data_IF_556066815611
#
_entry.id   IF_556066815611
#
_cell.length_a   1.000
_cell.length_b   1.000
_cell.length_c   1.000
_cell.angle_alpha   90.00
_cell.angle_beta   90.00
_cell.angle_gamma   90.00
#
_symmetry.space_group_name_H-M   'P 1'
#
loop_
_entity.id
_entity.type
_entity.pdbx_description
1 polymer ?
#
# COMPACT_ATOMS: atom_id res chain seq x y z
N UNK A 1 -31.59 35.53 -32.48
CA UNK A 1 -31.84 33.76 -32.41
C UNK A 1 -29.53 33.60 -31.79
N UNK A 2 -29.60 33.75 -30.61
CA UNK A 2 -27.84 33.82 -30.41
C UNK A 2 -27.76 31.99 -30.00
N UNK A 3 -27.54 31.24 -30.13
CA UNK A 3 -27.01 30.06 -29.31
C UNK A 3 -26.28 30.07 -28.73
N UNK A 4 -26.38 30.20 -27.31
CA UNK A 4 -25.60 29.98 -26.09
C UNK A 4 -25.06 28.32 -26.23
N UNK A 5 -23.66 28.29 -26.70
CA UNK A 5 -22.83 27.24 -26.51
C UNK A 5 -22.48 26.97 -25.45
N UNK A 6 -23.28 25.31 -25.43
CA UNK A 6 -23.10 24.88 -23.77
C UNK A 6 -21.62 24.52 -23.40
N UNK A 7 -21.04 25.02 -22.32
CA UNK A 7 -19.13 24.78 -22.22
C UNK A 7 -19.75 23.59 -21.59
N UNK A 8 -19.19 22.60 -22.57
CA UNK A 8 -19.48 21.04 -21.48
C UNK A 8 -18.77 21.73 -20.11
N UNK A 9 -18.85 20.95 -19.33
CA UNK A 9 -18.56 20.90 -17.91
C UNK A 9 -17.62 19.94 -18.04
N UNK A 10 -16.49 20.67 -17.37
CA UNK A 10 -14.91 19.79 -17.28
C UNK A 10 -15.30 18.48 -16.70
N UNK A 11 -14.57 17.36 -16.74
CA UNK A 11 -14.73 16.56 -15.77
C UNK A 11 -14.30 17.05 -14.45
N UNK A 12 -15.27 16.30 -13.49
CA UNK A 12 -14.60 16.22 -11.78
C UNK A 12 -13.51 15.58 -11.93
N UNK A 13 -12.81 16.11 -11.09
CA UNK A 13 -11.26 15.84 -10.91
C UNK A 13 -11.09 14.38 -10.17
N UNK A 14 -10.64 13.53 -10.49
CA UNK A 14 -10.64 11.48 -10.07
C UNK A 14 -10.15 12.17 -8.52
N UNK A 15 -11.03 10.80 -7.78
CA UNK A 15 -10.71 11.40 -6.46
C UNK A 15 -9.50 11.36 -5.83
N UNK A 16 -8.67 10.42 -6.53
CA UNK A 16 -7.32 10.13 -5.38
C UNK A 16 -6.34 11.13 -7.01
N UNK A 17 -6.68 12.12 -7.37
CA UNK A 17 -5.90 13.17 -8.48
C UNK A 17 -5.57 14.09 -7.63
N UNK A 18 -4.37 14.22 -7.65
CA UNK A 18 -3.20 15.22 -6.33
C UNK A 18 -2.58 14.96 -5.56
N UNK A 19 -2.66 13.34 -5.70
CA UNK A 19 -2.21 12.38 -4.20
C UNK A 19 -1.25 11.26 -4.85
N UNK A 20 -0.08 11.10 -3.97
CA UNK A 20 0.91 10.58 -4.25
C UNK A 20 0.80 9.11 -3.65
N UNK A 21 0.74 7.49 -3.96
CA UNK A 21 0.31 6.74 -3.54
C UNK A 21 1.53 5.72 -3.68
N UNK A 22 2.32 5.33 -2.85
CA UNK A 22 3.08 3.84 -2.92
C UNK A 22 2.62 2.65 -2.47
N UNK A 23 3.41 2.01 -3.63
CA UNK A 23 3.05 0.51 -3.56
C UNK A 23 4.27 -0.12 -3.04
N UNK A 24 3.76 -1.07 -1.71
CA UNK A 24 4.88 -1.94 -1.22
C UNK A 24 4.68 -3.64 -1.69
N UNK A 25 3.61 -3.76 -2.85
CA UNK A 25 3.10 -4.96 -2.91
C UNK A 25 4.32 -5.83 -3.56
N UNK A 26 4.40 -6.89 -3.55
CA UNK A 26 5.41 -8.06 -4.07
C UNK A 26 4.66 -8.77 -5.17
N UNK A 27 3.51 -8.69 -5.08
CA UNK A 27 2.92 -9.25 -5.98
C UNK A 27 1.64 -8.46 -6.84
N UNK A 28 1.32 -8.46 -7.89
CA UNK A 28 -0.29 -8.18 -8.79
C UNK A 28 0.03 -6.68 -8.39
N UNK A 29 1.38 -5.91 -7.92
CA UNK A 29 1.99 -4.21 -8.11
C UNK A 29 1.29 -3.58 -9.10
N UNK A 30 0.97 -4.20 -10.27
CA UNK A 30 0.96 -3.20 -11.47
C UNK A 30 -0.67 -2.88 -11.95
N UNK A 31 -1.22 -4.60 -11.15
CA UNK A 31 -2.63 -3.89 -11.25
C UNK A 31 -2.96 -3.01 -10.26
N UNK A 32 -2.12 -3.19 -8.77
CA UNK A 32 -2.98 -2.30 -7.86
C UNK A 32 -2.75 -0.63 -8.25
N UNK A 33 -1.31 -0.54 -8.97
CA UNK A 33 -1.04 0.29 -9.57
C UNK A 33 -1.98 0.70 -10.59
N UNK A 34 -2.48 0.48 -11.42
CA UNK A 34 -3.28 0.09 -12.19
C UNK A 34 -4.40 0.85 -11.83
N UNK A 35 -5.22 0.24 -10.79
CA UNK A 35 -6.50 0.54 -9.92
C UNK A 35 -6.40 1.92 -9.40
N UNK A 36 -5.56 1.97 -9.17
CA UNK A 36 -4.73 3.77 -8.27
C UNK A 36 -4.90 4.61 -9.27
N UNK A 37 -3.91 4.66 -10.91
CA UNK A 37 -3.59 5.50 -11.42
C UNK A 37 -5.00 5.85 -12.36
N UNK A 38 -6.05 4.67 -12.34
CA UNK A 38 -7.37 5.10 -12.75
C UNK A 38 -8.43 5.59 -12.16
N UNK A 39 -7.74 6.12 -10.54
CA UNK A 39 -8.66 6.77 -9.75
C UNK A 39 -7.57 8.11 -9.47
N UNK A 40 -6.64 8.64 -10.55
CA UNK A 40 -6.12 9.62 -10.49
C UNK A 40 -5.12 9.96 -9.64
N UNK A 41 -4.37 8.69 -8.79
CA UNK A 41 -2.61 8.37 -7.99
C UNK A 41 -1.90 8.87 -8.60
N UNK A 42 -1.16 9.41 -8.37
CA UNK A 42 0.14 9.26 -8.94
C UNK A 42 1.28 7.98 -8.32
N UNK A 43 1.55 7.32 -8.99
CA UNK A 43 2.06 5.81 -8.18
C UNK A 43 3.46 5.44 -7.95
N UNK A 44 3.91 5.47 -6.91
CA UNK A 44 5.52 5.17 -6.55
C UNK A 44 5.36 3.73 -6.49
N UNK A 45 6.03 3.19 -7.44
CA UNK A 45 6.07 1.14 -7.14
C UNK A 45 7.60 0.89 -6.68
N UNK A 46 7.71 0.34 -5.20
CA UNK A 46 8.73 0.09 -4.05
C UNK A 46 8.23 -1.15 -4.03
N UNK A 47 8.33 -2.35 -4.52
CA UNK A 47 8.24 -3.35 -3.86
C UNK A 47 8.90 -3.91 -2.79
N UNK A 48 8.41 -4.22 -1.48
CA UNK A 48 9.28 -4.13 -0.59
C UNK A 48 9.91 -5.29 0.15
N UNK A 49 9.33 -6.47 -0.81
CA UNK A 49 9.93 -7.95 -0.74
C UNK A 49 9.63 -8.15 -1.69
N UNK A 50 10.24 -9.86 -2.21
CA UNK A 50 10.17 -10.61 -3.33
C UNK A 50 9.75 -12.04 -2.47
N UNK A 51 9.09 -12.87 -3.65
CA UNK A 51 8.79 -13.80 -3.33
C UNK A 51 10.30 -14.52 -4.16
N UNK A 52 10.87 -15.61 -3.43
CA UNK A 52 12.34 -16.33 -3.63
C UNK A 52 11.80 -17.96 -3.59
N UNK A 53 11.77 -18.64 -4.87
CA UNK A 53 11.66 -20.19 -5.00
C UNK A 53 12.32 -20.82 -4.00
N UNK A 54 12.25 -21.74 -3.28
CA UNK A 54 13.20 -22.87 -2.69
C UNK A 54 13.66 -23.97 -3.33
N UNK A 55 13.81 -23.72 -4.54
CA UNK A 55 13.82 -25.21 -5.58
C UNK A 55 15.03 -25.87 -4.71
N UNK A 56 15.85 -25.46 -4.16
CA UNK A 56 17.27 -25.82 -3.80
C UNK A 56 17.45 -25.93 -2.10
N UNK A 57 16.31 -25.99 -1.87
CA UNK A 57 15.99 -25.78 -0.09
C UNK A 57 16.13 -26.95 0.63
N UNK A 58 16.87 -27.16 1.49
CA UNK A 58 17.39 -28.27 2.09
C UNK A 58 15.76 -29.24 2.93
N UNK A 59 15.19 -28.08 3.29
CA UNK A 59 13.98 -28.35 3.86
C UNK A 59 12.61 -28.48 2.87
N UNK A 60 12.71 -27.89 1.46
CA UNK A 60 11.66 -28.27 0.77
C UNK A 60 11.80 -30.18 0.48
N UNK A 61 13.35 -29.99 0.14
CA UNK A 61 13.64 -31.21 -0.24
C UNK A 61 13.15 -32.13 0.63
N UNK A 62 13.69 -32.11 2.00
CA UNK A 62 13.56 -33.13 3.04
C UNK A 62 11.70 -33.58 3.23
N UNK A 63 10.74 -32.42 3.07
CA UNK A 63 9.52 -32.62 3.16
C UNK A 63 9.44 -33.34 2.08
N UNK A 64 9.64 -33.05 0.88
CA UNK A 64 9.30 -33.75 -0.35
C UNK A 64 9.15 -35.45 -0.02
N UNK A 65 10.50 -35.73 0.18
CA UNK A 65 11.13 -36.99 0.24
C UNK A 65 10.03 -37.48 1.80
N UNK A 66 9.83 -37.10 2.50
CA UNK A 66 8.61 -37.27 3.52
C UNK A 66 7.68 -37.86 3.21
N UNK A 67 7.09 -36.49 2.20
CA UNK A 67 5.67 -37.01 1.51
C UNK A 67 5.84 -38.05 0.61
N UNK A 68 6.56 -38.42 -0.21
CA UNK A 68 7.12 -39.17 -1.44
C UNK A 68 7.41 -40.78 -0.29
N UNK A 69 7.74 -41.21 0.84
CA UNK A 69 8.27 -41.91 1.80
C UNK A 69 6.95 -42.97 2.00
N UNK A 70 5.71 -42.44 2.33
CA UNK A 70 4.80 -43.13 2.90
C UNK A 70 3.62 -42.16 2.63
N UNK A 71 2.40 -43.19 2.21
CA UNK A 71 0.75 -42.79 2.36
C UNK A 71 0.91 -41.38 2.89
N UNK A 72 0.10 -40.38 2.78
CA UNK A 72 -0.70 -39.58 3.12
C UNK A 72 -2.23 -39.49 2.55
N UNK A 73 -3.08 -39.73 4.11
CA UNK A 73 -4.22 -38.66 4.04
C UNK A 73 -4.87 -37.47 3.48
N UNK A 74 -4.56 -36.72 4.02
CA UNK A 74 -4.64 -35.36 3.48
C UNK A 74 -3.89 -34.64 2.53
N UNK A 75 -3.77 -33.81 1.65
CA UNK A 75 -2.70 -32.76 1.13
C UNK A 75 -3.74 -31.39 0.87
N UNK A 76 -3.25 -30.94 1.44
CA UNK A 76 -3.42 -29.09 1.45
C UNK A 76 -2.75 -28.27 0.06
N UNK A 77 -3.24 -27.90 -0.99
CA UNK A 77 -2.61 -27.01 -1.86
C UNK A 77 -3.40 -26.04 -1.44
N UNK A 78 -2.30 -24.99 -1.37
CA UNK A 78 -2.95 -23.55 -1.22
C UNK A 78 -2.86 -22.19 -2.09
N UNK A 79 -1.83 -22.35 -2.92
CA UNK A 79 -1.51 -21.92 -3.94
C UNK A 79 -0.97 -22.95 -5.36
N UNK A 80 -1.81 -22.65 -6.69
CA UNK A 80 -1.09 -23.11 -8.25
C UNK A 80 0.41 -22.59 -7.82
N UNK A 81 1.03 -22.05 -8.16
CA UNK A 81 2.07 -21.35 -8.20
C UNK A 81 3.00 -22.13 -7.60
N UNK A 82 2.70 -22.22 -6.46
CA UNK A 82 3.31 -23.00 -5.25
C UNK A 82 3.52 -24.77 -5.22
N UNK A 83 2.49 -25.05 -5.55
CA UNK A 83 2.32 -26.69 -6.29
C UNK A 83 2.84 -27.25 -7.40
N UNK A 84 3.08 -26.03 -8.43
CA UNK A 84 3.82 -26.36 -9.48
C UNK A 84 5.42 -26.30 -9.52
N UNK A 85 6.15 -25.50 -8.19
CA UNK A 85 7.41 -25.56 -7.88
C UNK A 85 7.53 -26.88 -7.08
N UNK A 86 6.61 -27.14 -6.17
CA UNK A 86 6.94 -28.17 -5.63
C UNK A 86 7.02 -29.52 -6.34
N UNK A 87 6.03 -29.52 -7.22
CA UNK A 87 6.44 -30.81 -8.36
C UNK A 87 7.90 -30.83 -9.30
N UNK A 88 8.16 -29.39 -9.63
CA UNK A 88 8.98 -29.08 -10.38
C UNK A 88 10.86 -29.51 -9.68
N UNK A 89 10.59 -28.88 -7.77
CA UNK A 89 11.80 -29.51 -7.37
C UNK A 89 11.96 -30.41 -6.60
N UNK A 90 11.09 -31.51 -7.19
CA UNK A 90 11.21 -33.02 -6.69
C UNK A 90 11.38 -33.59 -7.85
N UNK A 91 11.50 -32.79 -9.54
CA UNK A 91 12.36 -33.58 -10.32
C UNK A 91 13.75 -34.17 -10.08
N UNK A 92 14.16 -35.44 -10.51
CA UNK A 92 15.51 -35.75 -10.77
C UNK A 92 15.58 -37.58 -10.26
N UNK A 93 16.07 -38.25 -9.95
CA UNK A 93 16.25 -39.86 -9.45
C UNK A 93 15.04 -40.36 -8.48
N UNK A 94 13.95 -39.74 -9.68
CA UNK A 94 12.62 -40.90 -9.38
C UNK A 94 12.05 -40.69 -8.23
N UNK A 95 12.04 -39.22 -7.49
CA UNK A 95 11.24 -38.71 -5.95
C UNK A 95 9.90 -38.20 -6.58
N UNK A 96 9.53 -37.65 -8.09
CA UNK A 96 9.29 -37.05 -8.54
C UNK A 96 7.50 -37.96 -8.72
N UNK A 97 8.02 -39.03 -9.18
CA UNK A 97 6.82 -40.20 -9.37
C UNK A 97 6.56 -41.09 -8.27
N UNK A 98 7.20 -40.85 -7.47
CA UNK A 98 6.85 -41.57 -6.14
C UNK A 98 6.26 -40.18 -5.25
N UNK A 99 6.38 -39.24 -5.41
CA UNK A 99 5.14 -38.08 -4.43
C UNK A 99 4.07 -37.93 -5.62
N UNK A 100 4.15 -38.02 -6.94
CA UNK A 100 2.77 -37.86 -7.77
C UNK A 100 1.78 -39.33 -6.99
N UNK A 101 2.34 -40.42 -7.16
CA UNK A 101 1.48 -41.59 -6.73
C UNK A 101 1.40 -41.91 -5.67
N UNK A 102 1.91 -40.76 -4.55
CA UNK A 102 1.40 -40.69 -3.08
C UNK A 102 0.25 -39.21 -2.96
N UNK A 103 0.47 -38.43 -3.54
CA UNK A 103 -0.66 -37.21 -4.43
C UNK A 103 -1.95 -37.88 -4.83
N UNK A 104 -1.80 -38.61 -5.81
CA UNK A 104 -2.78 -39.57 -6.46
C UNK A 104 -3.63 -40.17 -5.43
N UNK A 105 -3.24 -41.01 -4.35
CA UNK A 105 -3.93 -41.94 -3.53
C UNK A 105 -4.44 -40.95 -2.29
N UNK A 106 -3.79 -39.59 -2.26
CA UNK A 106 -4.40 -38.78 -0.99
C UNK A 106 -5.26 -37.91 -1.07
N UNK A 107 -6.39 -37.58 -0.29
CA UNK A 107 -7.19 -36.59 -0.37
C UNK A 107 -6.60 -34.72 -0.80
N UNK A 108 -7.10 -34.64 -1.73
CA UNK A 108 -6.15 -33.30 -2.04
C UNK A 108 -7.54 -32.40 -1.97
N UNK A 109 -7.40 -31.27 -0.81
CA UNK A 109 -8.13 -30.00 -0.24
C UNK A 109 -7.36 -28.98 -1.10
N UNK A 110 -8.02 -28.01 -2.25
CA UNK A 110 -7.38 -27.15 -3.00
C UNK A 110 -7.92 -25.83 -2.47
N UNK A 111 -7.09 -24.83 -2.19
CA UNK A 111 -8.04 -23.66 -1.69
C UNK A 111 -8.21 -22.71 -2.49
N UNK A 112 -8.44 -23.21 -3.93
CA UNK A 112 -9.07 -21.90 -4.61
C UNK A 112 -8.91 -22.58 -6.12
N UNK A 113 -9.59 -21.51 -7.03
CA UNK A 113 -9.51 -21.85 -8.77
C UNK A 113 -7.88 -22.24 -9.12
N UNK A 114 -7.14 -20.89 -8.56
CA UNK A 114 -5.66 -21.37 -9.06
C UNK A 114 -5.17 -23.07 -9.21
N UNK A 115 -5.20 -22.96 -7.63
CA UNK A 115 -4.84 -24.84 -6.90
C UNK A 115 -5.10 -25.67 -7.74
N UNK A 116 -6.86 -25.79 -7.69
CA UNK A 116 -7.16 -26.56 -8.62
C UNK A 116 -6.77 -26.87 -9.86
N UNK A 117 -6.66 -25.75 -10.92
CA UNK A 117 -6.22 -25.58 -12.03
C UNK A 117 -5.05 -26.16 -11.87
N UNK A 118 -3.83 -26.39 -11.15
CA UNK A 118 -2.80 -26.91 -11.13
C UNK A 118 -2.32 -27.85 -10.55
N UNK A 119 -3.32 -28.50 -9.72
CA UNK A 119 -3.32 -29.67 -9.36
C UNK A 119 -3.89 -30.83 -10.54
N UNK A 120 -5.05 -30.19 -11.56
CA UNK A 120 -5.74 -31.23 -12.08
C UNK A 120 -4.53 -30.90 -13.51
N UNK A 121 -3.99 -29.79 -13.68
CA UNK A 121 -3.05 -30.17 -14.96
C UNK A 121 -1.62 -30.76 -14.44
N UNK A 122 -1.56 -31.20 -13.06
CA UNK A 122 -0.73 -32.43 -13.04
C UNK A 122 -1.29 -33.99 -12.66
N UNK A 123 -2.45 -34.11 -13.78
CA UNK A 123 -3.11 -35.16 -13.48
C UNK A 123 -3.77 -35.62 -12.33
N UNK A 124 -3.89 -35.09 -11.28
CA UNK A 124 -4.65 -35.24 -9.93
C UNK A 124 -6.08 -34.34 -10.10
N UNK A 125 -6.60 -35.09 -8.91
CA UNK A 125 -8.26 -33.97 -8.95
C UNK A 125 -8.11 -33.90 -7.53
N UNK A 126 -8.21 -32.57 -7.27
CA UNK A 126 -8.95 -32.22 -5.29
C UNK A 126 -9.80 -33.22 -5.29
N UNK A 127 -10.32 -33.31 -4.16
CA UNK A 127 -11.53 -34.09 -3.50
C UNK A 127 -12.66 -33.09 -3.32
N UNK A 128 -11.77 -31.69 -2.26
CA UNK A 128 -12.44 -30.85 -1.87
C UNK A 128 -11.73 -29.41 -1.81
N UNK A 129 -12.71 -28.18 -2.01
CA UNK A 129 -12.28 -26.70 -2.16
C UNK A 129 -13.12 -25.69 -1.45
N UNK A 130 -12.83 -24.84 -0.62
CA UNK A 130 -13.41 -23.83 0.11
C UNK A 130 -14.03 -22.90 -1.16
N UNK A 131 -15.32 -22.37 -0.53
CA UNK A 131 -16.06 -21.14 -1.12
C UNK A 131 -15.35 -19.76 -1.13
N UNK A 132 -15.29 -19.53 -0.27
CA UNK A 132 -14.47 -18.15 0.55
C UNK A 132 -13.02 -17.89 -0.18
N UNK A 133 -12.28 -19.38 -0.28
CA UNK A 133 -10.74 -19.31 -0.97
C UNK A 133 -10.10 -19.23 0.46
N UNK A 134 -10.40 -18.95 1.66
CA UNK A 134 -10.19 -19.02 2.92
C UNK A 134 -9.71 -20.10 3.64
N UNK A 135 -8.55 -19.91 4.62
CA UNK A 135 -7.80 -21.22 5.04
C UNK A 135 -8.33 -21.53 6.24
N UNK A 136 -9.48 -20.82 7.18
CA UNK A 136 -10.50 -21.09 7.92
C UNK A 136 -11.00 -22.38 7.89
N UNK A 137 -11.80 -22.41 6.48
CA UNK A 137 -13.20 -23.39 6.31
C UNK A 137 -12.42 -24.63 5.64
N UNK A 138 -11.09 -24.42 5.12
CA UNK A 138 -9.75 -25.88 5.37
C UNK A 138 -10.05 -26.11 6.60
N UNK A 139 -9.75 -25.69 7.82
CA UNK A 139 -9.24 -25.98 9.21
C UNK A 139 -10.79 -26.72 9.22
N UNK A 140 -11.78 -25.88 9.27
CA UNK A 140 -13.22 -26.45 9.62
C UNK A 140 -13.54 -27.90 8.95
N UNK A 141 -13.33 -27.70 7.58
CA UNK A 141 -13.55 -29.37 6.44
C UNK A 141 -12.70 -30.16 7.15
N UNK A 142 -11.61 -30.07 7.80
CA UNK A 142 -10.54 -30.74 7.66
C UNK A 142 -10.82 -31.51 9.38
N UNK A 143 -10.96 -31.06 10.25
CA UNK A 143 -11.51 -31.23 11.76
C UNK A 143 -12.93 -31.91 11.60
N UNK A 144 -13.58 -32.29 10.71
CA UNK A 144 -14.86 -32.95 10.51
C UNK A 144 -14.38 -34.30 10.15
N UNK A 145 -13.20 -34.57 10.01
CA UNK A 145 -12.04 -35.74 9.38
C UNK A 145 -11.47 -36.75 10.95
N UNK A 146 -11.54 -37.43 10.66
CA UNK A 146 -10.66 -38.28 11.70
C UNK A 146 -9.47 -38.01 11.50
N UNK A 147 -8.76 -37.64 12.27
CA UNK A 147 -6.97 -37.06 11.65
C UNK A 147 -6.52 -37.51 13.01
N UNK A 148 -6.64 -38.28 13.62
CA UNK A 148 -5.51 -39.23 15.02
C UNK A 148 -4.86 -40.06 14.23
N UNK A 149 -3.23 -39.64 14.24
CA UNK A 149 -2.34 -40.40 13.66
C UNK A 149 -2.44 -40.63 11.82
N UNK A 150 -3.34 -39.37 11.40
CA UNK A 150 -3.41 -38.83 9.65
C UNK A 150 -2.07 -38.30 9.67
N UNK A 151 -1.60 -38.45 8.34
CA UNK A 151 -0.31 -38.10 8.09
C UNK A 151 -0.59 -36.99 6.73
N UNK A 152 -0.90 -35.49 6.81
CA UNK A 152 -1.48 -34.36 6.37
C UNK A 152 -0.23 -33.81 5.72
N UNK A 153 -0.24 -34.25 4.39
CA UNK A 153 1.21 -32.50 3.80
C UNK A 153 0.35 -31.02 3.93
N UNK A 154 0.88 -29.91 4.18
CA UNK A 154 0.40 -28.72 3.59
C UNK A 154 1.77 -27.85 2.58
N UNK A 155 1.03 -27.32 2.09
CA UNK A 155 1.80 -26.46 1.22
C UNK A 155 1.83 -24.94 1.75
N UNK A 156 2.72 -25.04 2.58
CA UNK A 156 2.82 -23.44 2.64
C UNK A 156 2.98 -22.28 1.88
N UNK A 157 2.41 -21.24 2.12
CA UNK A 157 2.02 -19.68 1.37
C UNK A 157 2.67 -18.88 1.77
N UNK A 158 4.17 -18.82 1.38
CA UNK A 158 5.58 -17.26 1.77
C UNK A 158 5.37 -17.78 3.63
N UNK A 159 4.43 -17.82 4.58
CA UNK A 159 4.61 -17.22 5.90
C UNK A 159 4.08 -19.06 6.59
N UNK A 160 4.70 -19.63 7.85
CA UNK A 160 4.14 -20.18 8.38
C UNK A 160 2.27 -20.37 8.39
N UNK A 161 1.95 -20.81 8.36
CA UNK A 161 0.34 -21.01 8.64
C UNK A 161 0.11 -21.97 9.51
N UNK A 162 0.76 -21.11 10.39
CA UNK A 162 0.83 -21.32 12.02
C UNK A 162 -0.92 -21.87 12.21
N UNK A 163 -1.60 -21.31 12.27
CA UNK A 163 -2.89 -21.56 12.65
C UNK A 163 -3.73 -22.73 12.20
N UNK A 164 -2.97 -22.84 11.04
CA UNK A 164 -3.91 -24.23 10.14
C UNK A 164 -2.95 -25.60 10.50
N UNK A 165 -1.96 -25.41 10.49
CA UNK A 165 -0.82 -26.39 11.22
C UNK A 165 -0.96 -26.57 12.49
N UNK A 166 -1.34 -25.83 13.80
CA UNK A 166 -1.29 -26.03 15.12
C UNK A 166 -2.88 -26.56 15.21
N UNK A 167 -4.13 -26.57 14.20
CA UNK A 167 -5.13 -26.74 14.48
C UNK A 167 -5.43 -28.47 14.11
N UNK A 168 -4.35 -28.66 13.09
CA UNK A 168 -4.15 -29.85 12.35
C UNK A 168 -3.49 -30.91 13.48
N UNK A 169 -2.31 -30.68 14.06
CA UNK A 169 -1.85 -31.23 14.96
C UNK A 169 -2.46 -30.96 16.37
N UNK A 170 -3.42 -30.68 16.71
CA UNK A 170 -4.15 -30.54 17.83
C UNK A 170 -4.88 -31.74 17.98
N UNK A 171 -5.52 -31.70 16.52
CA UNK A 171 -6.50 -32.77 15.97
C UNK A 171 -6.05 -34.52 16.12
N UNK A 172 -4.34 -34.46 16.19
CA UNK A 172 -3.60 -35.69 16.52
C UNK A 172 -2.94 -35.83 14.66
N UNK A 173 -2.76 -35.01 13.89
CA UNK A 173 -2.34 -35.44 13.00
C UNK A 173 -0.61 -35.22 12.71
N UNK A 174 0.08 -36.36 11.97
CA UNK A 174 1.30 -35.46 11.60
C UNK A 174 1.13 -35.32 10.69
N UNK A 175 1.85 -33.71 10.77
CA UNK A 175 1.66 -32.38 9.94
C UNK A 175 3.26 -31.93 9.02
N UNK A 176 3.29 -32.87 7.93
CA UNK A 176 4.41 -32.28 6.74
C UNK A 176 4.44 -30.96 6.42
N UNK A 177 4.68 -29.87 6.42
CA UNK A 177 5.13 -27.97 6.40
C UNK A 177 5.71 -28.82 5.21
N UNK A 178 5.43 -28.11 3.71
CA UNK A 178 6.12 -28.24 2.55
C UNK A 178 6.41 -26.56 2.12
N UNK A 179 7.33 -26.20 2.54
CA UNK A 179 8.08 -24.34 2.41
C UNK A 179 8.23 -24.53 0.63
N UNK A 180 7.76 -24.42 -0.24
CA UNK A 180 7.45 -24.10 -1.71
C UNK A 180 8.43 -22.75 -1.92
N UNK A 181 8.16 -21.59 -1.55
CA UNK A 181 9.24 -20.67 -1.45
C UNK A 181 8.83 -20.08 0.19
N UNK A 182 9.57 -18.37 0.04
CA UNK A 182 9.67 -17.80 1.18
C UNK A 182 9.77 -16.15 0.66
N UNK A 183 9.06 -15.36 1.75
CA UNK A 183 9.09 -13.90 1.69
C UNK A 183 11.00 -13.67 1.32
N UNK A 184 11.46 -13.04 0.68
CA UNK A 184 12.67 -12.61 0.96
C UNK A 184 12.64 -11.17 0.44
N UNK A 185 13.79 -10.47 0.47
CA UNK A 185 14.32 -8.87 0.43
C UNK A 185 14.29 -8.67 -0.93
N UNK A 186 13.57 -7.68 -1.55
CA UNK A 186 13.74 -7.12 -2.86
C UNK A 186 15.17 -7.23 -3.31
N UNK A 187 15.38 -7.58 -4.31
CA UNK A 187 16.43 -7.40 -4.69
C UNK A 187 17.58 -6.21 -4.92
N UNK A 188 16.82 -4.90 -5.31
CA UNK A 188 17.31 -3.49 -5.48
C UNK A 188 16.54 -3.08 -4.33
N UNK A 189 16.45 -2.77 -3.06
CA UNK A 189 16.41 -2.01 -1.91
C UNK A 189 16.08 -0.38 -2.28
N UNK A 190 16.80 0.27 -3.05
CA UNK A 190 16.88 1.51 -3.55
C UNK A 190 15.19 2.25 -3.57
N UNK A 191 14.10 1.22 -4.93
CA UNK A 191 13.22 2.05 -4.47
C UNK A 191 12.09 2.13 -3.46
N UNK A 192 12.08 1.27 -2.48
CA UNK A 192 11.69 1.19 -1.10
C UNK A 192 12.43 1.87 0.04
N UNK A 193 13.71 2.42 -0.12
CA UNK A 193 14.36 3.39 0.15
C UNK A 193 13.84 4.88 0.19
N UNK A 194 13.82 4.83 -1.60
CA UNK A 194 13.61 5.54 -1.94
C UNK A 194 11.70 6.85 -1.25
N UNK A 195 10.99 5.35 -1.23
CA UNK A 195 9.50 5.89 -0.35
C UNK A 195 9.39 5.96 0.51
N UNK A 196 10.59 5.30 1.89
CA UNK A 196 10.42 5.56 3.34
C UNK A 196 11.21 7.44 3.45
N UNK A 197 11.85 7.90 2.42
CA UNK A 197 13.19 9.34 2.06
C UNK A 197 11.26 10.13 1.64
N UNK A 198 10.62 9.76 0.57
CA UNK A 198 9.70 10.28 -0.28
C UNK A 198 8.65 10.40 1.21
N UNK A 199 8.49 9.84 2.22
CA UNK A 199 7.31 9.45 3.01
C UNK A 199 7.71 10.47 4.37
N UNK A 200 8.77 10.25 4.56
CA UNK A 200 9.34 11.49 5.79
C UNK A 200 9.38 12.67 5.75
N UNK A 201 9.47 13.07 3.89
CA UNK A 201 9.77 14.12 3.51
C UNK A 201 8.38 14.97 2.78
N UNK A 202 7.40 14.06 3.18
CA UNK A 202 5.73 14.50 2.90
C UNK A 202 5.57 14.55 1.60
N UNK A 203 6.50 13.62 0.82
CA UNK A 203 6.29 14.39 -0.59
C UNK A 203 5.37 12.88 -1.42
N UNK A 204 4.84 11.48 -0.31
CA UNK A 204 3.75 10.95 -0.70
C UNK A 204 2.53 10.88 0.63
N UNK A 205 1.53 10.57 0.20
CA UNK A 205 0.68 10.96 0.79
C UNK A 205 0.15 9.79 1.22
N UNK A 206 0.10 8.34 0.90
CA UNK A 206 -0.23 7.11 1.54
C UNK A 206 0.88 6.05 0.70
N UNK A 207 1.17 4.98 1.55
CA UNK A 207 1.60 3.88 1.21
C UNK A 207 0.68 2.86 1.55
N UNK A 208 0.44 1.81 0.36
CA UNK A 208 -0.37 0.36 0.39
C UNK A 208 0.73 -0.31 0.59
N UNK A 209 -0.08 -1.45 1.73
CA UNK A 209 0.99 -2.55 2.17
C UNK A 209 -0.46 -3.93 2.11
N UNK A 210 -0.11 -4.90 1.11
CA UNK A 210 -0.70 -6.24 1.07
C UNK A 210 -0.20 -6.88 1.43
N UNK A 211 0.93 -7.46 2.54
CA UNK A 211 1.06 -8.43 3.75
C UNK A 211 1.89 -7.95 4.55
N UNK A 212 2.17 -8.48 5.44
CA UNK A 212 2.62 -8.52 6.78
C UNK A 212 3.71 -8.39 6.67
N UNK A 213 4.80 -9.39 6.06
CA UNK A 213 6.47 -9.24 5.98
C UNK A 213 6.60 -7.53 5.04
N UNK A 214 5.84 -7.47 4.11
CA UNK A 214 6.17 -5.90 3.38
C UNK A 214 6.16 -4.64 4.05
N UNK A 215 5.24 -4.48 5.76
CA UNK A 215 5.72 -3.50 6.81
C UNK A 215 6.93 -3.97 7.05
N UNK A 216 6.95 -5.15 7.72
CA UNK A 216 8.40 -5.89 8.46
C UNK A 216 9.29 -5.21 7.71
N UNK A 217 9.72 -5.58 6.39
CA UNK A 217 10.60 -5.06 5.75
C UNK A 217 10.58 -3.28 5.09
N UNK A 218 9.72 -2.62 5.41
CA UNK A 218 9.65 -1.22 4.92
C UNK A 218 10.03 -1.10 6.33
N UNK A 219 9.59 -0.95 7.44
CA UNK A 219 10.40 -0.39 9.16
C UNK A 219 11.71 -1.29 9.06
N UNK A 220 11.79 -2.42 8.58
CA UNK A 220 13.76 -3.17 8.81
C UNK A 220 14.20 -1.80 8.18
N UNK A 221 13.90 -1.47 6.63
CA UNK A 221 14.79 -0.52 5.78
C UNK A 221 15.08 0.85 6.85
N UNK A 222 13.71 1.36 7.10
CA UNK A 222 13.77 2.45 7.32
C UNK A 222 14.76 2.56 8.83
N UNK A 223 15.00 1.40 9.76
CA UNK A 223 15.59 1.54 10.88
C UNK A 223 16.69 1.16 10.40
N UNK A 224 17.78 0.17 9.40
CA UNK A 224 18.76 0.59 8.81
C UNK A 224 19.01 1.48 8.18
N UNK A 225 18.56 2.72 7.73
CA UNK A 225 18.71 4.41 7.15
C UNK A 225 18.75 5.49 8.31
N UNK A 226 18.74 4.72 10.11
CA UNK A 226 17.94 5.31 11.09
C UNK A 226 16.48 6.50 10.91
N UNK A 227 16.05 5.86 10.04
CA UNK A 227 14.24 6.64 9.95
C UNK A 227 13.54 6.05 10.26
N UNK A 228 13.35 5.12 11.05
CA UNK A 228 12.29 4.24 11.68
C UNK A 228 11.21 5.36 12.56
N UNK A 229 12.00 6.05 13.43
CA UNK A 229 11.19 7.09 14.34
C UNK A 229 10.26 8.16 13.35
N UNK A 230 11.31 9.08 12.52
CA UNK A 230 11.02 9.56 11.45
C UNK A 230 9.63 9.17 10.40
N UNK A 231 9.80 7.85 10.05
CA UNK A 231 8.99 7.36 9.20
C UNK A 231 7.56 6.96 9.94
N UNK A 232 7.43 6.42 11.43
CA UNK A 232 6.69 6.39 12.26
C UNK A 232 5.58 7.65 12.63
N UNK A 233 6.29 8.63 12.55
CA UNK A 233 5.64 10.11 13.03
C UNK A 233 5.18 10.03 11.45
N UNK A 234 5.23 10.12 10.34
CA UNK A 234 5.03 10.38 9.30
C UNK A 234 3.70 9.86 8.94
N UNK A 235 3.64 8.51 9.55
CA UNK A 235 2.41 7.98 8.99
C UNK A 235 1.72 8.06 10.24
N UNK A 236 1.87 8.50 11.61
CA UNK A 236 1.22 9.19 12.43
C UNK A 236 0.37 10.33 11.89
N UNK A 237 1.22 11.35 11.46
CA UNK A 237 0.69 12.60 11.25
C UNK A 237 -0.09 12.87 9.86
N UNK A 238 0.88 12.60 8.74
CA UNK A 238 0.43 12.85 7.34
C UNK A 238 0.90 11.78 6.26
N UNK A 239 1.34 10.79 6.28
CA UNK A 239 0.79 9.74 5.60
C UNK A 239 0.17 8.90 5.87
N UNK A 240 -1.27 8.19 4.83
CA UNK A 240 -1.89 7.36 5.51
C UNK A 240 -1.54 5.70 4.98
N UNK A 241 -0.74 4.88 6.00
CA UNK A 241 -0.98 3.71 5.86
C UNK A 241 -2.23 2.73 5.47
N UNK A 242 -2.77 2.10 4.26
CA UNK A 242 -3.66 1.34 4.08
C UNK A 242 -2.90 -0.32 4.15
N UNK A 243 -3.72 -0.66 4.58
CA UNK A 243 -3.34 -2.22 4.80
C UNK A 243 -4.74 -3.13 4.50
N UNK A 244 -3.96 -4.07 3.61
CA UNK A 244 -5.25 -5.29 2.99
C UNK A 244 -6.15 -6.01 4.20
N UNK A 245 -5.93 -5.55 5.36
CA UNK A 245 -6.33 -6.34 6.11
C UNK A 245 -5.86 -6.68 7.92
N UNK A 246 -6.36 -6.74 8.80
CA UNK A 246 -5.77 -6.47 10.23
C UNK A 246 -4.99 -7.17 10.59
N UNK A 247 -4.27 -8.38 9.93
CA UNK A 247 -2.90 -9.07 9.95
C UNK A 247 -2.03 -8.22 9.44
N UNK A 248 -1.76 -7.58 8.43
CA UNK A 248 -1.16 -6.63 7.10
C UNK A 248 -0.82 -4.82 8.44
N UNK A 249 -1.98 -4.78 8.87
CA UNK A 249 -1.93 -3.80 9.72
C UNK A 249 -1.56 -3.67 11.27
N UNK A 250 -1.41 -4.96 11.71
CA UNK A 250 -0.75 -5.33 12.89
C UNK A 250 0.44 -4.69 13.46
N UNK A 251 1.57 -4.98 13.25
CA UNK A 251 2.86 -4.17 13.04
C UNK A 251 2.75 -2.65 13.25
N UNK A 252 1.85 -1.93 12.44
CA UNK A 252 1.78 -0.53 12.45
C UNK A 252 0.85 -0.33 13.76
N UNK A 253 -0.49 -1.08 14.00
CA UNK A 253 -1.27 -0.39 15.01
C UNK A 253 -0.58 -0.79 16.63
N UNK A 254 0.02 -1.63 16.57
CA UNK A 254 0.89 -1.64 17.97
C UNK A 254 1.71 -0.53 18.02
N UNK A 255 2.23 0.27 17.32
CA UNK A 255 3.08 1.39 17.53
C UNK A 255 2.17 2.47 17.20
N UNK A 256 1.04 2.71 17.64
CA UNK A 256 0.17 3.91 17.19
C UNK A 256 0.00 4.34 15.89
N UNK A 257 0.20 3.88 14.84
CA UNK A 257 0.10 4.44 13.68
C UNK A 257 -1.42 3.59 13.08
N UNK A 258 -2.54 4.83 12.90
CA UNK A 258 -3.69 4.49 12.47
C UNK A 258 -3.39 4.26 10.91
N UNK A 259 -4.56 3.16 10.85
CA UNK A 259 -4.40 2.35 9.33
C UNK A 259 -6.07 2.60 8.53
N UNK A 260 -5.86 2.47 7.50
CA UNK A 260 -6.75 2.20 6.73
C UNK A 260 -7.23 0.69 6.13
N UNK A 261 -8.26 0.18 6.51
CA UNK A 261 -8.49 -1.46 6.30
C UNK A 261 -9.69 -1.20 5.23
N UNK A 262 -9.60 -2.20 4.10
CA UNK A 262 -11.26 -2.54 3.91
C UNK A 262 -11.75 -3.87 4.68
N UNK A 263 -13.12 -3.96 4.13
CA UNK A 263 -14.02 -5.28 5.06
C UNK A 263 -13.79 -6.33 4.84
N UNK A 264 -12.75 -6.82 3.64
CA UNK A 264 -12.47 -7.89 2.60
C UNK A 264 -11.08 -7.62 2.37
N UNK A 265 -10.46 -8.92 2.66
CA UNK A 265 -8.96 -8.45 2.13
C UNK A 265 -8.35 -8.51 0.54
N UNK A 266 -9.46 -7.90 -0.31
CA UNK A 266 -8.88 -7.75 -1.45
C UNK A 266 -8.67 -6.68 -2.16
N UNK A 267 -7.78 -6.62 -3.24
CA UNK A 267 -6.79 -5.65 -3.77
C UNK A 267 -8.03 -4.30 -4.27
N UNK A 268 -8.97 -4.30 -4.57
CA UNK A 268 -10.01 -3.60 -5.71
C UNK A 268 -10.91 -3.10 -4.42
N UNK A 269 -11.32 -3.66 -2.90
CA UNK A 269 -11.36 -3.04 -1.56
C UNK A 269 -10.44 -2.23 -0.82
N UNK A 270 -9.35 -2.22 -1.05
CA UNK A 270 -8.25 -1.47 -0.39
C UNK A 270 -8.52 0.04 -0.93
N UNK A 271 -8.55 -0.31 -2.67
CA UNK A 271 -8.37 0.95 -3.84
C UNK A 271 -9.90 1.54 -2.77
N UNK A 272 -10.79 1.32 -2.63
CA UNK A 272 -12.15 1.87 -2.25
C UNK A 272 -12.30 2.22 -0.90
N UNK A 273 -11.03 1.61 -0.62
CA UNK A 273 -11.16 2.02 1.31
C UNK A 273 -9.89 3.75 1.34
N UNK A 274 -9.34 3.22 0.34
CA UNK A 274 -7.99 4.67 -0.10
C UNK A 274 -8.76 5.60 -0.76
N UNK A 275 -9.62 5.32 -1.46
CA UNK A 275 -10.77 6.49 -2.27
C UNK A 275 -11.39 7.14 -1.46
N UNK A 276 -11.32 6.55 -0.46
CA UNK A 276 -12.46 7.51 0.69
C UNK A 276 -12.04 7.67 2.05
N UNK A 277 -10.78 7.19 2.36
CA UNK A 277 -10.32 7.79 3.43
C UNK A 277 -8.87 8.79 3.31
N UNK A 278 -8.39 8.67 2.08
CA UNK A 278 -7.32 9.26 1.75
C UNK A 278 -7.54 11.18 1.27
N UNK A 279 -8.48 10.95 0.61
CA UNK A 279 -9.05 12.61 0.50
C UNK A 279 -9.69 13.26 2.47
N UNK A 280 -10.54 12.42 2.86
CA UNK A 280 -10.84 12.93 4.22
C UNK A 280 -9.89 12.97 5.35
N UNK A 281 -8.35 12.32 4.89
CA UNK A 281 -7.73 12.75 6.44
C UNK A 281 -6.68 13.61 5.52
N UNK A 282 -5.91 13.72 4.45
CA UNK A 282 -5.42 14.42 3.49
C UNK A 282 -5.45 15.88 2.76
N UNK A 283 -6.52 15.99 2.43
CA UNK A 283 -7.30 17.37 2.08
C UNK A 283 -7.43 18.59 3.04
N UNK A 284 -7.47 19.40 2.62
CA UNK A 284 -7.49 20.76 3.44
C UNK A 284 -8.97 21.14 2.46
N UNK A 285 -10.40 21.34 2.40
CA UNK A 285 -11.43 22.81 1.74
C UNK A 285 -11.57 23.92 2.82
N UNK A 286 -11.17 24.68 1.65
CA UNK A 286 -11.26 26.04 2.04
C UNK A 286 -12.36 27.08 0.99
N UNK A 287 -12.96 28.20 1.27
CA UNK A 287 -13.83 28.95 0.78
C UNK A 287 -13.08 30.17 0.58
N UNK A 288 -12.39 30.64 -0.88
CA UNK A 288 -11.93 31.66 -1.30
C UNK A 288 -12.24 32.38 -2.13
N UNK A 289 -12.95 33.61 -1.74
CA UNK A 289 -13.68 34.67 -2.96
C UNK A 289 -14.72 33.86 -3.66
N UNK A 290 -15.13 33.10 -2.37
CA UNK A 290 -16.30 32.60 -3.71
C UNK A 290 -16.17 31.03 -4.42
N UNK A 291 -14.96 30.46 -4.18
CA UNK A 291 -14.25 29.46 -5.11
C UNK A 291 -14.18 28.41 -4.00
N UNK A 292 -14.55 27.32 -4.22
CA UNK A 292 -13.72 25.82 -3.38
C UNK A 292 -12.50 25.76 -3.59
N UNK A 293 -11.81 25.62 -2.53
CA UNK A 293 -10.55 25.33 -2.87
C UNK A 293 -10.08 24.02 -2.24
N UNK A 294 -9.63 22.88 -2.49
CA UNK A 294 -9.38 21.77 -2.43
C UNK A 294 -7.74 21.47 -2.05
N UNK A 295 -6.73 21.48 -1.47
CA UNK A 295 -5.65 21.04 -1.13
C UNK A 295 -5.44 19.90 -1.26
N UNK A 296 -4.38 19.23 -1.90
CA UNK A 296 -4.51 17.50 -2.31
C UNK A 296 -2.80 17.34 -1.83
N UNK A 297 -2.34 16.58 -1.85
CA UNK A 297 -0.72 15.64 -1.91
C UNK A 297 0.00 17.03 -3.00
N UNK A 298 -0.41 16.66 -3.76
CA UNK A 298 1.34 18.12 -5.20
C UNK A 298 -0.25 18.69 -5.83
N UNK A 299 -1.39 18.89 -5.29
CA UNK A 299 -2.19 19.74 -6.71
C UNK A 299 -3.34 20.39 -5.76
N UNK A 300 -3.96 21.17 -6.09
CA UNK A 300 -5.60 21.67 -5.95
C UNK A 300 -6.28 21.30 -6.56
N UNK A 301 -7.53 20.97 -6.48
CA UNK A 301 -9.23 21.31 -6.90
C UNK A 301 -9.51 22.64 -6.40
N UNK A 302 -9.37 23.39 -7.36
CA UNK A 302 -10.29 24.86 -7.56
C UNK A 302 -11.52 24.72 -8.35
N UNK A 303 -12.46 24.76 -7.62
CA UNK A 303 -13.85 24.55 -8.41
C UNK A 303 -14.66 23.33 -9.11
N UNK A 304 -13.51 21.84 -8.88
CA UNK A 304 -14.08 20.84 -9.15
C UNK A 304 -12.81 20.18 -10.08
N UNK A 305 -12.02 22.11 -10.83
CA UNK A 305 -10.70 21.52 -11.70
C UNK A 305 -9.65 21.29 -11.02
N UNK A 306 -8.54 20.06 -11.68
CA UNK A 306 -7.50 19.72 -10.53
C UNK A 306 -6.23 20.80 -11.08
N UNK A 307 -5.34 21.31 -10.69
CA UNK A 307 -4.37 22.07 -10.85
C UNK A 307 -3.22 21.82 -9.89
N UNK A 308 -2.02 21.06 -11.12
CA UNK A 308 -1.11 20.54 -10.34
C UNK A 308 0.18 22.03 -10.09
N UNK A 309 0.39 22.00 -8.60
CA UNK A 309 1.20 22.56 -8.24
C UNK A 309 2.85 22.65 -7.91
N UNK A 310 3.87 22.86 -8.44
CA UNK A 310 4.87 22.26 -8.28
C UNK A 310 5.20 22.49 -6.48
N UNK A 311 6.56 21.77 -6.41
CA UNK A 311 6.25 21.48 -4.46
C UNK A 311 6.87 22.65 -3.93
N UNK A 312 7.68 23.39 -4.29
CA UNK A 312 8.04 25.10 -3.93
C UNK A 312 6.57 25.76 -3.35
N UNK A 313 5.92 25.78 -4.31
CA UNK A 313 4.58 27.07 -4.36
C UNK A 313 3.84 26.31 -3.78
N UNK A 314 3.48 24.88 -3.90
CA UNK A 314 2.70 24.28 -2.55
C UNK A 314 2.69 24.27 -1.57
N UNK A 315 4.19 24.22 -1.15
CA UNK A 315 4.73 24.57 0.47
C UNK A 315 4.32 25.81 0.97
N UNK A 316 4.59 26.83 0.21
CA UNK A 316 3.75 28.34 0.79
C UNK A 316 2.47 28.47 0.75
N UNK A 317 1.75 27.33 -0.60
CA UNK A 317 0.09 27.30 -0.49
C UNK A 317 -0.48 26.81 0.96
N UNK A 318 0.19 25.80 1.97
CA UNK A 318 0.46 24.94 2.19
C UNK A 318 0.09 25.72 4.16
N UNK A 319 1.19 26.54 3.73
CA UNK A 319 2.18 28.07 5.38
C UNK A 319 0.55 28.55 5.04
N UNK A 320 0.18 29.19 3.96
CA UNK A 320 -1.10 29.92 4.03
C UNK A 320 -2.54 29.35 4.43
N UNK A 321 -2.41 28.16 3.95
CA UNK A 321 -3.61 27.54 4.19
C UNK A 321 -3.72 27.01 6.19
N UNK A 322 -2.42 27.11 6.28
CA UNK A 322 -2.73 26.54 8.29
C UNK A 322 -3.11 27.76 8.90
N UNK A 323 -3.51 28.83 8.37
CA UNK A 323 -4.23 30.21 9.21
C UNK A 323 -4.57 30.71 8.04
N UNK A 324 -6.20 30.47 7.60
CA UNK A 324 -6.68 31.30 6.00
C UNK A 324 -7.39 32.67 6.65
N UNK A 325 -6.94 33.41 5.98
CA UNK A 325 -7.45 34.83 6.10
C UNK A 325 -6.46 35.36 6.74
N UNK A 326 -5.63 34.94 7.12
CA UNK A 326 -4.12 35.30 8.24
C UNK A 326 -3.25 35.70 7.37
N UNK A 327 -2.80 37.14 8.20
CA UNK A 327 -1.15 37.68 6.93
C UNK A 327 0.04 36.19 7.45
N UNK A 328 0.65 36.21 6.57
CA UNK A 328 1.95 34.95 6.83
C UNK A 328 3.45 36.46 6.28
N UNK A 329 4.34 35.92 7.35
CA UNK A 329 5.58 37.49 7.15
C UNK A 329 6.28 36.26 5.96
N UNK A 330 7.25 37.44 5.36
CA UNK A 330 7.93 36.51 4.24
C UNK A 330 8.90 35.75 5.04
N UNK A 331 9.47 36.20 6.41
CA UNK A 331 10.31 35.20 7.14
C UNK A 331 9.93 34.11 7.40
N UNK A 332 8.48 33.58 7.95
CA UNK A 332 7.84 32.72 8.24
C UNK A 332 7.71 31.90 6.68
N UNK A 333 7.53 32.39 5.51
CA UNK A 333 7.52 31.79 4.21
C UNK A 333 8.89 31.04 4.30
N UNK A 334 9.88 31.92 4.35
CA UNK A 334 11.22 31.82 3.89
C UNK A 334 11.76 30.15 4.55
N UNK A 335 11.23 29.87 5.90
CA UNK A 335 11.15 28.89 6.85
C UNK A 335 10.58 27.64 6.52
N UNK A 336 9.36 27.95 5.47
CA UNK A 336 8.80 26.41 4.68
C UNK A 336 9.24 25.91 3.53
N UNK A 337 10.01 26.99 2.53
CA UNK A 337 10.57 26.70 1.45
C UNK A 337 11.66 25.86 1.40
N UNK A 338 11.47 24.88 0.76
CA UNK A 338 12.33 23.53 0.47
C UNK A 338 13.99 23.69 -0.23
N UNK A 339 15.38 24.15 1.31
CA UNK A 339 16.54 24.27 0.66
C UNK A 339 16.70 23.78 -0.53
N UNK A 340 17.44 24.97 -1.65
CA UNK A 340 18.27 24.09 -2.37
C UNK A 340 19.27 22.79 -2.31
N UNK A 341 19.16 22.02 -2.09
CA UNK A 341 19.94 20.81 -2.32
C UNK A 341 20.84 20.81 -3.25
N UNK A 342 22.37 21.37 -2.58
CA UNK A 342 23.47 21.60 -3.51
C UNK A 342 24.05 20.10 -3.10
N UNK A 343 24.44 19.25 -3.42
CA UNK A 343 25.22 18.20 -3.33
C UNK A 343 26.04 17.84 -2.14
N UNK A 344 26.08 16.84 -1.21
CA UNK A 344 27.14 16.57 -0.38
C UNK A 344 27.81 17.07 0.23
N UNK A 345 27.72 17.42 1.43
CA UNK A 345 28.81 16.94 2.28
C UNK A 345 28.71 17.23 3.76
N UNK A 346 29.07 15.70 4.72
CA UNK A 346 28.92 15.96 6.08
C UNK A 346 29.81 17.15 6.37
N UNK A 347 28.92 18.16 7.65
CA UNK A 347 29.66 19.35 7.70
C UNK A 347 29.16 20.44 8.24
N UNK A 348 29.10 20.52 9.38
CA UNK A 348 28.02 21.37 10.54
C UNK A 348 27.69 22.61 10.21
N UNK A 349 27.76 23.08 9.23
CA UNK A 349 27.56 24.86 8.85
C UNK A 349 25.82 24.78 8.73
N UNK A 350 25.10 26.14 8.95
CA UNK A 350 23.62 26.59 9.48
C UNK A 350 23.31 26.60 7.24
N UNK A 351 22.70 25.65 7.36
CA UNK A 351 21.55 25.68 6.01
C UNK A 351 21.12 27.19 5.75
N UNK A 352 21.50 27.52 4.50
CA UNK A 352 21.30 29.11 4.09
C UNK A 352 19.56 28.76 3.98
N UNK A 353 19.24 30.03 4.71
CA UNK A 353 17.83 30.51 4.76
C UNK A 353 17.39 30.83 2.95
N UNK A 354 15.98 30.28 2.42
CA UNK A 354 15.55 31.06 1.30
C UNK A 354 15.37 32.60 1.59
N UNK A 355 16.00 32.99 0.23
CA UNK A 355 15.63 34.54 0.49
C UNK A 355 14.15 35.24 0.57
N UNK A 356 13.74 36.09 0.45
CA UNK A 356 12.68 36.73 0.25
C UNK A 356 12.03 36.77 -1.23
N UNK A 357 13.43 36.86 -1.94
CA UNK A 357 13.23 36.91 -3.63
C UNK A 357 12.75 35.30 -3.66
N UNK A 358 13.09 34.28 -3.41
CA UNK A 358 12.87 32.96 -3.78
C UNK A 358 10.95 32.59 -2.99
N UNK A 359 10.77 33.48 -2.09
CA UNK A 359 9.55 33.21 -1.41
C UNK A 359 8.69 34.44 -2.96
N UNK A 360 8.79 35.36 -3.15
CA UNK A 360 8.20 36.37 -3.99
C UNK A 360 8.09 35.48 -5.52
N UNK A 361 9.08 34.64 -5.89
CA UNK A 361 9.07 34.14 -7.24
C UNK A 361 8.06 32.93 -6.49
N UNK A 362 8.38 31.81 -5.73
CA UNK A 362 6.95 31.03 -4.95
C UNK A 362 5.67 31.57 -5.32
N UNK A 363 5.73 32.83 -4.98
CA UNK A 363 4.36 33.20 -4.84
C UNK A 363 3.82 32.98 -6.09
N UNK A 364 4.19 34.05 -7.11
CA UNK A 364 4.07 34.15 -8.19
C UNK A 364 3.87 33.17 -9.38
N UNK A 365 4.85 32.09 -9.03
CA UNK A 365 4.43 30.72 -9.34
C UNK A 365 3.26 30.48 -9.17
N UNK A 366 2.81 30.26 -7.56
CA UNK A 366 1.52 29.54 -6.91
C UNK A 366 0.61 30.65 -7.91
N UNK A 367 0.76 31.82 -7.92
CA UNK A 367 -0.59 32.81 -8.95
C UNK A 367 -1.06 32.34 -9.85
N UNK A 368 0.11 31.93 -10.54
CA UNK A 368 0.04 31.52 -12.28
C UNK A 368 -0.74 29.97 -12.35
N UNK A 369 -0.02 29.01 -11.17
CA UNK A 369 -0.67 27.94 -11.18
C UNK A 369 -2.00 27.92 -10.54
N UNK A 370 -2.63 28.51 -10.01
CA UNK A 370 -3.99 28.46 -9.52
C UNK A 370 -4.85 29.21 -10.59
N UNK A 371 -4.35 29.73 -11.33
CA UNK A 371 -5.13 30.49 -12.61
C UNK A 371 -6.32 31.38 -12.61
N UNK A 372 -6.29 31.80 -11.32
CA UNK A 372 -7.23 32.91 -11.01
C UNK A 372 -7.11 34.13 -9.78
N UNK A 373 -7.09 35.23 -10.33
CA UNK A 373 -6.66 36.23 -9.14
C UNK A 373 -7.07 36.32 -7.83
N UNK A 374 -6.38 37.20 -7.24
CA UNK A 374 -7.00 37.35 -5.62
C UNK A 374 -6.87 36.12 -4.84
N UNK A 375 -6.75 35.14 -5.44
CA UNK A 375 -6.50 34.35 -4.03
C UNK A 375 -5.43 33.95 -2.68
N UNK A 376 -4.38 34.92 -3.59
CA UNK A 376 -3.20 34.94 -3.19
C UNK A 376 -2.97 36.05 -2.86
N UNK A 377 -3.00 36.75 -1.75
CA UNK A 377 -3.20 38.81 -1.41
C UNK A 377 -1.69 39.06 -1.02
N UNK A 378 -0.67 40.19 -1.81
CA UNK A 378 0.28 40.80 -0.85
C UNK A 378 -0.18 41.88 0.06
N UNK A 379 0.00 41.66 1.10
CA UNK A 379 -0.20 42.65 1.87
C UNK A 379 0.90 43.28 2.71
N UNK A 380 1.14 44.74 1.85
CA UNK A 380 2.37 45.26 2.16
C UNK A 380 2.85 45.16 3.01
N UNK A 381 4.34 45.60 2.89
CA UNK A 381 5.12 45.40 4.17
C UNK A 381 4.78 44.38 5.26
N UNK A 382 3.97 43.56 5.09
CA UNK A 382 3.76 42.37 5.83
C UNK A 382 3.50 41.08 5.73
N UNK A 383 3.46 40.66 4.34
CA UNK A 383 3.65 39.22 3.63
C UNK A 383 2.51 39.08 3.01
N UNK A 384 1.75 37.67 2.99
CA UNK A 384 1.23 37.56 2.34
C UNK A 384 -0.08 36.36 2.60
N UNK A 385 -1.62 36.75 2.36
CA UNK A 385 -2.50 35.72 2.64
C UNK A 385 -3.54 34.91 1.49
N UNK A 386 -4.07 33.95 1.96
CA UNK A 386 -5.40 33.55 1.61
C UNK A 386 -6.44 34.34 1.79
N UNK A 387 -7.04 34.61 0.65
CA UNK A 387 -8.19 35.69 0.56
C UNK A 387 -9.32 34.76 1.25
N UNK A 388 -9.81 34.22 2.49
CA UNK A 388 -10.22 33.46 2.25
C UNK A 388 -11.63 34.22 3.01
N UNK A 389 -12.99 33.48 2.89
CA UNK A 389 -14.31 34.23 3.12
C UNK A 389 -14.05 34.05 4.62
N UNK A 390 -14.26 35.38 5.66
CA UNK A 390 -14.38 35.18 7.21
C UNK A 390 -15.61 34.34 7.73
N UNK A 391 -16.36 33.89 6.93
CA UNK A 391 -17.88 33.55 7.86
C UNK A 391 -17.42 31.90 7.22
N UNK A 392 -16.62 31.59 6.71
CA UNK A 392 -16.81 29.82 6.68
C UNK A 392 -15.47 29.16 6.92
N UNK A 393 -14.88 29.37 8.07
CA UNK A 393 -13.95 28.57 9.06
C UNK A 393 -14.48 27.74 9.91
N UNK A 394 -15.42 27.02 9.64
CA UNK A 394 -16.21 25.69 10.09
C UNK A 394 -16.21 25.03 9.30
N UNK A 395 -15.44 23.58 9.97
CA UNK A 395 -15.23 22.30 8.90
C UNK A 395 -16.73 21.84 8.46
N UNK A 396 -17.06 22.39 7.48
CA UNK A 396 -18.29 22.28 5.81
C UNK A 396 -18.37 20.32 7.10
N UNK A 397 -19.45 20.10 7.41
CA UNK A 397 -20.27 19.03 7.83
C UNK A 397 -19.85 17.86 6.39
N UNK A 398 -19.70 16.85 6.84
CA UNK A 398 -19.51 15.55 5.93
C UNK A 398 -20.99 15.48 5.11
N UNK A 399 -20.54 15.70 4.07
CA UNK A 399 -21.74 15.17 3.32
C UNK A 399 -22.40 13.83 3.80
N UNK A 400 -23.85 13.89 3.52
CA UNK A 400 -25.13 13.11 3.73
C UNK A 400 -24.81 12.36 2.50
N UNK A 401 -24.35 10.51 3.08
CA UNK A 401 -25.13 9.70 1.64
C UNK A 401 -26.46 10.65 0.80
N UNK A 402 -26.19 10.70 -0.49
CA UNK A 402 -27.51 10.50 -1.24
C UNK A 402 -27.79 8.84 -1.54
N UNK A 403 -29.16 9.02 -1.00
CA UNK A 403 -29.93 7.66 -0.86
C UNK A 403 -30.29 6.96 -2.41
#
# INVERSE_FOLDING_TARGET
MSTARDRGAAPAAEPLAGFAVGVTAARRHEELATLLERRGARVVLAPAIRLAPLADDAALLAATRACAAGPLDHVVVTTGIGFRAWLESAGGDGTRDALVARLAEAAIVARGPKARGAVRSAGLRERWSPESEGSAEIVEHLLRQDLDGARVAVQLYGERQAELTAALRGAGAEVIEVPVYRWARAEDPTPLRRLVGQAVAGTVDAITFTSAPAVAETLAVAAGDGLEDALLDALRAHVVAACVGPVTARALTVRGVPTVQPERARLGALVRALVTGLPQRRSRRLSVRGCALELRGHAVVLDGLLRPIAPTPMAVLRALARRPGHVVSRAELCGVLPSRLGGGAAGGEARPRADEHAVEMAVARLRRGLGRPGIVETVVKRGYRLACDPRVTGRLPAGEPIG
#
